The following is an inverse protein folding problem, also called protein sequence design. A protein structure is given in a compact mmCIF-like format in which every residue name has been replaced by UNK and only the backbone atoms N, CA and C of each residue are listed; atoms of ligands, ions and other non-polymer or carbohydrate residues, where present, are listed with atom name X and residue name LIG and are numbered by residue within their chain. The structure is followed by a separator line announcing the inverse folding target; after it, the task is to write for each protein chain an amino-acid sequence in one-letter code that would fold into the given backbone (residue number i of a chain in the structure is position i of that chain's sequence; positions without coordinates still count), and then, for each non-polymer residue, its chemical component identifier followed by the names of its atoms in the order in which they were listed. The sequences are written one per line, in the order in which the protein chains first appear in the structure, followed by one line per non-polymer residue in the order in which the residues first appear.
data_IF_265089767575
#
_entry.id   IF_265089767575
#
_cell.length_a   1.000
_cell.length_b   1.000
_cell.length_c   1.000
_cell.angle_alpha   90.00
_cell.angle_beta   90.00
_cell.angle_gamma   90.00
#
_symmetry.space_group_name_H-M   'P 1'
#
loop_
_entity.id
_entity.type
_entity.pdbx_description
1 polymer ?
#
# COMPACT_ATOMS: atom_id res chain seq x y z
N UNK A 1 3.67 -2.22 -16.88
CA UNK A 1 2.49 -1.30 -16.96
C UNK A 1 2.24 0.09 -16.39
N UNK A 2 2.56 1.16 -16.53
CA UNK A 2 2.27 2.51 -16.77
C UNK A 2 1.00 3.09 -16.47
N UNK A 3 0.42 3.26 -15.06
CA UNK A 3 -1.07 3.66 -14.77
C UNK A 3 -0.92 5.29 -14.46
N UNK A 4 -1.61 5.71 -15.69
CA UNK A 4 -1.97 6.99 -15.54
C UNK A 4 -3.15 7.46 -14.56
N UNK A 5 -3.00 8.47 -13.70
CA UNK A 5 -3.51 8.88 -12.82
C UNK A 5 -4.70 10.46 -13.26
N UNK A 6 -5.65 10.26 -12.70
CA UNK A 6 -7.14 11.83 -12.91
C UNK A 6 -6.90 12.72 -12.19
N UNK A 7 -5.98 12.47 -10.82
CA UNK A 7 -5.60 13.11 -9.86
C UNK A 7 -4.11 13.62 -9.80
N UNK A 8 -3.86 14.48 -8.79
CA UNK A 8 -2.27 14.90 -9.12
C UNK A 8 -1.90 14.71 -7.40
N UNK A 9 -0.98 13.44 -7.51
CA UNK A 9 -0.52 12.82 -5.73
C UNK A 9 -0.22 14.13 -4.91
N UNK A 10 0.54 15.11 -5.33
CA UNK A 10 1.18 16.29 -4.36
C UNK A 10 0.40 17.14 -4.03
N UNK A 11 -0.85 17.28 -4.96
CA UNK A 11 -1.82 18.45 -4.82
C UNK A 11 -2.93 17.75 -3.47
N UNK A 12 -3.18 16.10 -4.04
CA UNK A 12 -4.38 15.57 -2.99
C UNK A 12 -3.60 15.01 -1.51
N UNK A 13 -2.13 14.77 -1.56
CA UNK A 13 -1.36 15.39 -0.11
C UNK A 13 -1.53 16.41 0.47
N UNK A 14 -1.52 17.43 0.05
CA UNK A 14 -1.48 18.80 0.27
C UNK A 14 -2.22 19.32 0.54
N UNK A 15 -3.73 19.02 0.06
CA UNK A 15 -5.38 19.29 0.63
C UNK A 15 -5.36 18.33 1.81
N UNK A 16 -5.24 17.04 1.84
CA UNK A 16 -5.37 16.52 3.03
C UNK A 16 -4.49 16.84 4.38
N UNK A 17 -3.30 17.42 4.22
CA UNK A 17 -2.62 17.81 5.38
C UNK A 17 -3.25 19.64 5.89
N UNK A 18 -4.07 20.38 4.60
CA UNK A 18 -4.73 21.05 5.72
C UNK A 18 -5.70 21.40 6.96
N UNK A 19 -6.03 20.15 6.87
CA UNK A 19 -6.69 19.93 8.09
C UNK A 19 -6.33 20.10 9.21
N UNK A 20 -4.69 19.84 9.31
CA UNK A 20 -3.78 19.59 10.44
C UNK A 20 -3.13 21.17 10.60
N UNK A 21 -3.31 21.26 12.32
CA UNK A 21 -2.35 22.05 12.72
C UNK A 21 -0.89 22.17 12.57
N UNK A 22 -0.23 23.48 12.26
CA UNK A 22 0.89 23.51 11.67
C UNK A 22 2.02 22.02 12.54
N UNK A 23 2.16 22.29 14.10
CA UNK A 23 3.17 21.35 14.50
C UNK A 23 2.70 19.99 14.02
N UNK A 24 1.80 19.44 13.98
CA UNK A 24 1.22 17.93 13.40
C UNK A 24 1.70 17.95 12.27
N UNK A 25 0.78 18.56 11.30
CA UNK A 25 1.42 19.26 10.08
C UNK A 25 3.09 18.51 9.41
N UNK A 26 3.14 19.50 10.46
CA UNK A 26 5.08 19.36 9.83
C UNK A 26 5.53 18.15 10.60
N UNK A 27 5.50 17.26 11.26
CA UNK A 27 5.45 16.30 11.84
C UNK A 27 4.74 14.72 10.17
N UNK A 28 4.09 14.95 10.01
CA UNK A 28 3.67 14.59 9.02
C UNK A 28 4.32 14.40 7.64
N UNK A 29 5.04 15.64 7.68
CA UNK A 29 5.51 15.62 6.04
C UNK A 29 7.02 15.23 6.72
N UNK A 30 7.73 15.39 7.57
CA UNK A 30 8.98 14.77 8.21
C UNK A 30 8.42 13.17 7.98
N UNK A 31 7.48 12.58 8.53
CA UNK A 31 7.36 11.18 9.00
C UNK A 31 7.07 10.41 7.50
N UNK A 32 6.21 11.26 6.92
CA UNK A 32 5.86 10.36 5.35
C UNK A 32 7.31 10.89 4.53
N UNK A 33 8.05 11.35 4.35
CA UNK A 33 8.54 12.31 3.44
C UNK A 33 7.91 13.21 2.40
N UNK A 34 7.08 13.74 2.33
CA UNK A 34 6.10 14.98 1.56
C UNK A 34 6.84 16.00 1.28
N UNK A 35 7.93 16.49 1.96
CA UNK A 35 8.86 17.61 1.68
C UNK A 35 9.65 17.80 0.12
N UNK A 36 10.46 19.29 0.46
CA UNK A 36 11.24 18.37 -0.92
C UNK A 36 11.85 17.41 -1.64
N UNK A 37 12.91 17.16 -0.13
CA UNK A 37 13.66 16.27 -0.24
C UNK A 37 13.41 14.63 -0.25
N UNK A 38 11.92 14.32 -0.49
CA UNK A 38 10.98 13.13 -0.18
C UNK A 38 12.01 12.08 0.78
N UNK A 39 12.68 12.81 1.71
CA UNK A 39 12.86 11.90 2.90
C UNK A 39 12.25 11.85 4.10
N UNK A 40 11.92 10.34 4.41
CA UNK A 40 11.12 9.73 5.41
C UNK A 40 12.02 9.86 6.45
N UNK A 41 11.47 10.82 7.96
CA UNK A 41 12.52 10.31 9.16
C UNK A 41 11.96 9.24 9.81
N UNK A 42 12.59 8.43 10.42
CA UNK A 42 11.69 7.49 11.87
C UNK A 42 11.32 8.39 13.00
N UNK A 43 10.47 8.05 13.59
CA UNK A 43 9.69 8.32 15.03
C UNK A 43 10.93 8.89 15.86
N UNK A 44 11.75 8.05 16.00
CA UNK A 44 12.92 8.68 16.95
C UNK A 44 13.72 9.88 16.73
N UNK A 45 14.06 9.79 15.03
CA UNK A 45 14.75 10.89 14.95
C UNK A 45 13.75 12.49 14.61
N UNK A 46 12.69 11.96 14.19
CA UNK A 46 11.36 13.26 14.85
C UNK A 46 11.59 13.46 16.11
N UNK A 47 11.53 12.69 16.95
CA UNK A 47 11.27 12.76 18.26
C UNK A 47 12.30 13.48 19.26
N UNK A 48 13.69 13.01 18.66
CA UNK A 48 14.93 13.76 19.02
C UNK A 48 15.24 15.33 18.55
N UNK A 49 14.34 15.54 17.17
CA UNK A 49 14.30 16.75 17.01
C UNK A 49 12.96 17.84 17.29
N UNK A 50 11.91 17.15 17.94
CA UNK A 50 11.29 18.28 18.72
C UNK A 50 11.34 18.04 20.00
N UNK A 51 12.24 17.12 20.88
CA UNK A 51 12.48 17.12 22.16
C UNK A 51 11.16 16.30 22.85
N UNK A 52 10.67 15.52 22.04
CA UNK A 52 9.75 14.32 22.54
C UNK A 52 10.10 12.96 21.89
N UNK A 53 9.65 11.90 22.90
CA UNK A 53 9.57 10.60 22.82
C UNK A 53 9.21 10.29 21.67
N UNK A 54 9.85 9.02 21.45
CA UNK A 54 8.90 8.45 20.07
C UNK A 54 7.70 7.54 20.04
N UNK A 55 6.95 7.23 21.21
CA UNK A 55 5.84 7.30 21.41
C UNK A 55 5.13 8.34 21.52
N UNK A 56 5.37 9.22 21.85
CA UNK A 56 5.09 10.93 21.64
C UNK A 56 4.71 10.98 20.54
N UNK A 57 5.53 11.09 19.02
CA UNK A 57 5.32 11.41 17.90
C UNK A 57 4.47 10.33 17.68
N UNK A 58 4.52 8.95 18.16
CA UNK A 58 3.73 7.86 16.98
C UNK A 58 1.96 8.59 17.70
N UNK A 59 1.68 9.06 18.86
CA UNK A 59 0.70 9.68 18.98
C UNK A 59 0.01 10.37 18.07
N UNK A 60 1.01 11.78 18.12
CA UNK A 60 0.96 12.49 17.50
C UNK A 60 0.13 12.11 15.78
N UNK A 61 1.06 11.11 15.42
CA UNK A 61 1.01 10.73 13.62
C UNK A 61 -0.54 9.98 14.08
N UNK A 62 -0.88 9.41 14.96
CA UNK A 62 -2.33 8.46 14.74
C UNK A 62 -3.30 9.23 15.13
N UNK A 63 -2.83 10.77 15.82
CA UNK A 63 -3.88 11.36 16.00
C UNK A 63 -3.99 12.12 14.51
N UNK A 64 -3.19 12.56 14.04
CA UNK A 64 -3.32 13.23 13.07
C UNK A 64 -3.88 12.83 11.76
N UNK A 65 -3.43 11.24 11.75
CA UNK A 65 -4.20 10.76 10.65
C UNK A 65 -6.26 10.80 11.02
N UNK A 66 -6.83 10.27 11.88
CA UNK A 66 -7.88 10.41 12.46
C UNK A 66 -8.38 11.84 12.11
N UNK A 67 -7.77 13.07 12.00
CA UNK A 67 -8.03 14.52 12.25
C UNK A 67 -7.93 14.71 11.00
N UNK A 68 -7.59 14.02 10.08
CA UNK A 68 -7.69 14.27 8.54
C UNK A 68 -8.90 13.19 7.96
N UNK A 69 -9.02 11.84 8.34
CA UNK A 69 -9.99 11.43 8.22
C UNK A 69 -11.70 11.91 8.36
N UNK A 70 -11.36 12.51 9.12
CA UNK A 70 -12.57 13.50 10.16
C UNK A 70 -13.07 14.28 9.79
N UNK A 71 -12.30 15.24 8.71
CA UNK A 71 -12.15 16.30 7.76
C UNK A 71 -12.96 16.39 6.81
N UNK A 72 -13.22 17.85 6.47
CA UNK A 72 -14.15 17.94 5.03
C UNK A 72 -13.09 18.09 3.75
N UNK A 73 -11.37 18.44 4.40
CA UNK A 73 -10.85 17.96 2.89
C UNK A 73 -10.97 16.09 2.49
N UNK A 74 -10.91 15.07 3.74
CA UNK A 74 -10.90 13.89 3.56
C UNK A 74 -12.06 13.58 2.74
N UNK A 75 -13.68 13.74 2.82
CA UNK A 75 -14.41 13.59 2.10
C UNK A 75 -14.30 14.36 0.20
N UNK A 76 -14.04 15.33 0.55
CA UNK A 76 -13.24 16.21 -0.88
C UNK A 76 -12.69 15.61 -1.61
N UNK A 77 -11.55 14.33 -1.20
CA UNK A 77 -10.60 13.53 -1.59
C UNK A 77 -11.04 12.18 -1.77
N UNK A 78 -12.61 11.48 -2.00
CA UNK A 78 -13.10 10.84 -2.48
C UNK A 78 -12.22 9.79 -3.46
N UNK A 79 -12.73 11.25 -4.30
CA UNK A 79 -12.37 10.52 -5.93
C UNK A 79 -11.37 10.15 -6.06
N UNK A 80 -10.48 10.16 -5.44
CA UNK A 80 -8.93 10.35 -5.37
C UNK A 80 -8.56 8.53 -4.76
N UNK A 81 -9.56 8.28 -4.07
CA UNK A 81 -9.64 7.15 -2.92
C UNK A 81 -9.96 5.94 -3.65
N UNK A 82 -11.29 6.68 -4.24
CA UNK A 82 -12.35 5.50 -5.19
C UNK A 82 -11.25 4.99 -6.27
N UNK A 83 -10.24 6.04 -6.80
CA UNK A 83 -9.87 5.78 -8.19
C UNK A 83 -8.95 4.68 -7.94
N UNK A 84 -7.82 5.19 -6.84
CA UNK A 84 -6.06 3.48 -6.08
C UNK A 84 -7.30 2.94 -5.52
N UNK A 85 -8.35 2.72 -5.33
CA UNK A 85 -9.28 1.35 -5.11
C UNK A 85 -9.13 0.88 -6.61
N UNK A 86 -9.69 1.09 -7.32
CA UNK A 86 -9.91 0.51 -8.69
C UNK A 86 -8.67 0.00 -9.31
N UNK A 87 -7.80 0.84 -8.95
CA UNK A 87 -6.29 0.55 -9.54
C UNK A 87 -5.73 -0.69 -8.58
N UNK A 88 -5.61 -0.82 -7.18
CA UNK A 88 -5.28 -2.10 -6.63
C UNK A 88 -6.69 -3.20 -6.99
N UNK A 89 -7.94 -2.93 -7.43
CA UNK A 89 -8.57 -4.39 -7.97
C UNK A 89 -8.36 -4.74 -8.84
N UNK A 90 -7.91 -3.75 -9.71
CA UNK A 90 -7.36 -4.25 -11.56
C UNK A 90 -6.11 -5.26 -11.42
N UNK A 91 -5.50 -4.75 -10.13
CA UNK A 91 -4.06 -5.44 -10.37
C UNK A 91 -4.34 -6.84 -9.21
N UNK A 92 -5.11 -6.70 -9.03
CA UNK A 92 -5.33 -8.55 -8.24
C UNK A 92 -5.87 -8.02 -6.67
N UNK A 93 -6.39 -6.76 -6.46
CA UNK A 93 -6.61 -6.95 -5.14
C UNK A 93 -5.73 -6.87 -3.93
N UNK A 94 -4.66 -7.34 -4.09
CA UNK A 94 -3.60 -7.23 -3.25
C UNK A 94 -2.39 -7.37 -3.91
N UNK A 95 -1.31 -6.46 -3.88
CA UNK A 95 -0.25 -5.76 -4.34
C UNK A 95 0.55 -5.44 -3.25
N UNK A 96 2.39 -5.93 -4.13
CA UNK A 96 3.41 -5.34 -3.14
C UNK A 96 3.19 -4.03 -3.68
N UNK A 97 3.76 -3.20 -2.49
CA UNK A 97 3.65 -1.62 -2.37
C UNK A 97 5.14 -1.62 -3.36
N UNK A 98 5.63 -2.00 -3.58
CA UNK A 98 6.73 -1.23 -4.47
C UNK A 98 6.46 -1.41 -6.15
N UNK A 99 5.38 -2.36 -6.52
CA UNK A 99 5.08 -2.78 -8.17
C UNK A 99 3.73 -1.53 -7.99
N UNK A 100 3.37 -1.52 -6.51
CA UNK A 100 2.45 -0.05 -7.31
C UNK A 100 2.64 1.08 -7.61
N UNK A 101 3.61 1.30 -6.41
CA UNK A 101 4.21 2.62 -6.84
C UNK A 101 4.72 2.90 -8.34
N UNK A 102 5.73 1.84 -8.47
CA UNK A 102 6.25 1.88 -9.76
C UNK A 102 5.27 1.69 -11.08
N UNK A 103 4.22 1.23 -10.86
CA UNK A 103 3.50 1.05 -11.75
C UNK A 103 2.68 2.77 -12.23
N UNK A 104 2.50 3.56 -11.34
CA UNK A 104 1.91 5.01 -10.90
C UNK A 104 3.07 6.27 -11.27
N UNK A 105 4.28 6.06 -10.45
CA UNK A 105 5.28 6.96 -10.74
C UNK A 105 6.63 6.23 -10.27
N UNK A 106 7.91 6.52 -10.96
CA UNK A 106 8.99 6.25 -10.54
C UNK A 106 9.38 7.59 -9.94
N UNK A 107 9.19 8.80 -9.71
CA UNK A 107 9.65 9.95 -9.37
C UNK A 107 9.72 10.22 -7.55
N UNK A 108 10.04 9.81 -6.19
CA UNK A 108 10.01 9.22 -4.74
C UNK A 108 9.38 10.14 -4.58
N UNK A 109 8.89 11.49 -4.66
CA UNK A 109 8.09 12.30 -3.77
C UNK A 109 6.62 12.32 -4.61
N UNK A 110 6.33 11.74 -5.21
CA UNK A 110 4.96 11.46 -5.84
C UNK A 110 4.87 10.59 -5.34
N UNK A 111 5.97 9.19 -5.45
CA UNK A 111 5.31 7.77 -4.49
C UNK A 111 5.18 8.11 -2.85
N UNK A 112 6.16 8.82 -2.20
CA UNK A 112 5.54 9.53 -0.65
C UNK A 112 5.00 9.79 -0.94
N UNK A 113 3.82 10.85 -1.80
CA UNK A 113 2.18 11.38 -1.50
C UNK A 113 1.36 10.24 -1.84
N UNK A 114 1.74 9.26 -3.01
CA UNK A 114 0.61 7.64 -3.13
C UNK A 114 0.98 7.17 -1.49
N UNK A 115 1.36 6.65 -0.85
CA UNK A 115 2.02 6.00 0.64
C UNK A 115 1.24 6.78 1.34
N UNK A 116 1.17 8.02 1.55
CA UNK A 116 0.38 8.58 2.13
C UNK A 116 -1.13 8.69 2.65
N UNK A 117 -1.25 8.69 0.86
CA UNK A 117 -2.94 8.57 1.03
C UNK A 117 -3.38 7.48 1.14
N UNK A 118 -2.72 6.25 0.41
CA UNK A 118 -2.93 4.88 1.09
C UNK A 118 -3.19 4.67 2.63
N UNK A 119 -1.98 5.17 3.27
CA UNK A 119 -2.35 5.52 4.40
C UNK A 119 -3.64 5.84 5.27
N UNK A 120 -3.97 7.27 4.49
CA UNK A 120 -5.02 8.51 4.80
C UNK A 120 -6.19 7.22 4.64
N UNK A 121 -6.25 6.54 3.71
CA UNK A 121 -7.94 5.85 3.11
C UNK A 121 -8.12 5.05 3.98
N UNK A 122 -9.59 5.38 3.98
CA UNK A 122 -10.47 3.80 4.71
C UNK A 122 -9.87 2.23 4.26
N UNK A 123 -10.60 2.27 2.61
CA UNK A 123 -10.69 1.52 1.85
C UNK A 123 -9.36 0.53 1.67
N UNK A 124 -7.86 1.04 2.30
CA UNK A 124 -6.35 0.59 2.05
C UNK A 124 -6.17 -0.43 3.29
N UNK A 125 -5.52 -1.19 3.34
CA UNK A 125 -5.15 -1.95 4.30
C UNK A 125 -3.20 -2.50 4.15
N UNK A 126 -2.80 -2.18 4.85
CA UNK A 126 -1.10 -2.95 4.69
C UNK A 126 -0.49 -3.85 5.57
N UNK A 127 -0.10 -4.85 4.90
CA UNK A 127 0.84 -5.70 5.37
C UNK A 127 1.74 -5.68 5.53
N UNK A 128 3.29 -5.32 7.02
CA UNK A 128 3.93 -5.40 6.50
C UNK A 128 4.86 -6.74 6.00
N UNK A 129 6.32 -6.16 5.69
CA UNK A 129 7.30 -7.31 5.42
C UNK A 129 7.17 -8.70 6.32
N UNK A 130 7.28 -10.05 6.12
CA UNK A 130 7.08 -10.86 6.92
C UNK A 130 8.75 -12.12 6.64
N UNK A 131 8.61 -13.01 6.78
CA UNK A 131 9.42 -14.02 6.60
C UNK A 131 9.09 -14.70 5.52
N UNK A 132 7.94 -14.74 4.49
CA UNK A 132 7.24 -15.19 3.50
C UNK A 132 6.76 -13.95 2.42
N UNK A 133 6.42 -12.93 3.19
CA UNK A 133 5.97 -11.82 1.50
C UNK A 133 6.32 -10.65 1.76
N UNK A 134 6.51 -9.40 0.79
CA UNK A 134 6.61 -8.19 0.90
C UNK A 134 5.28 -7.52 1.76
N UNK A 135 6.05 -6.14 1.65
CA UNK A 135 5.27 -5.01 1.95
C UNK A 135 4.04 -5.28 1.02
N UNK A 136 2.94 -5.12 1.34
CA UNK A 136 2.05 -5.70 0.47
C UNK A 136 0.74 -4.39 0.99
N UNK A 137 -0.21 -3.73 0.26
CA UNK A 137 -1.73 -3.14 0.33
C UNK A 137 -2.88 -4.17 -0.33
N UNK A 138 -3.52 -4.16 0.41
CA UNK A 138 -5.12 -4.53 0.02
C UNK A 138 -6.49 -4.07 0.37
N UNK A 139 -7.40 -4.32 -0.41
CA UNK A 139 -8.78 -4.12 -0.36
C UNK A 139 -9.67 -4.59 0.45
N UNK A 140 -9.17 -5.79 0.18
CA UNK A 140 -10.17 -7.09 0.92
C UNK A 140 -9.37 -7.96 1.81
N UNK A 141 -9.78 -7.79 3.34
CA UNK A 141 -9.03 -8.90 3.85
C UNK A 141 -9.41 -10.00 3.57
N UNK A 142 -10.46 -10.97 3.26
CA UNK A 142 -10.57 -12.23 2.85
C UNK A 142 -9.89 -12.62 1.88
N UNK A 143 -9.98 -12.08 0.53
CA UNK A 143 -9.29 -11.87 -0.55
C UNK A 143 -7.58 -12.47 -0.12
N UNK A 144 -7.45 -11.14 0.38
CA UNK A 144 -5.71 -11.32 0.70
C UNK A 144 -5.67 -12.67 1.68
N UNK A 145 -6.46 -12.64 3.06
CA UNK A 145 -6.01 -14.15 3.62
C UNK A 145 -6.05 -15.47 2.61
N UNK A 146 -7.45 -15.70 1.91
CA UNK A 146 -7.13 -16.58 1.00
C UNK A 146 -5.80 -16.67 -0.22
N UNK A 147 -5.60 -15.89 -0.79
CA UNK A 147 -4.27 -15.70 -1.58
C UNK A 147 -3.10 -16.16 -1.10
N UNK A 148 -2.89 -15.72 0.30
CA UNK A 148 -1.67 -16.20 0.78
C UNK A 148 -1.46 -17.41 1.31
N UNK A 149 -2.51 -17.56 1.87
CA UNK A 149 -2.73 -18.82 2.39
C UNK A 149 -2.46 -20.21 1.35
N UNK A 150 -3.11 -19.93 -0.18
CA UNK A 150 -3.04 -20.81 -0.97
C UNK A 150 -1.37 -20.71 -1.92
N UNK A 151 -0.66 -19.28 -1.25
CA UNK A 151 0.41 -19.18 -2.14
C UNK A 151 1.74 -19.74 -0.54
N UNK A 152 1.50 -20.19 0.80
CA UNK A 152 1.62 -20.92 1.23
C UNK A 152 1.52 -22.44 1.35
N UNK A 153 0.59 -22.74 0.57
CA UNK A 153 0.22 -24.06 0.05
C UNK A 153 1.09 -24.51 -1.10
N UNK A 154 0.56 -23.20 -2.14
CA UNK A 154 2.05 -23.95 -3.57
C UNK A 154 3.22 -24.30 -2.76
N UNK A 155 3.87 -23.15 -1.93
CA UNK A 155 5.49 -23.62 -1.59
C UNK A 155 5.64 -24.64 -1.15
N UNK A 156 4.72 -24.86 0.37
CA UNK A 156 4.80 -26.12 0.94
C UNK A 156 4.59 -27.81 -0.12
N UNK A 157 3.99 -27.52 -1.14
CA UNK A 157 3.99 -28.58 -1.81
C UNK A 157 4.67 -28.77 -3.02
N UNK A 158 5.93 -27.85 -2.93
CA UNK A 158 6.75 -27.77 -4.03
C UNK A 158 8.21 -28.48 -3.49
N UNK A 159 8.66 -29.42 -4.13
CA UNK A 159 9.80 -29.70 -3.78
C UNK A 159 11.26 -29.60 -4.24
N UNK A 160 11.91 -29.44 -2.71
CA UNK A 160 13.39 -28.67 -3.26
C UNK A 160 14.08 -29.27 -4.75
N UNK A 161 13.69 -30.07 -5.34
CA UNK A 161 14.47 -30.66 -6.19
C UNK A 161 13.59 -30.74 -7.52
N UNK A 162 12.31 -29.99 -7.30
CA UNK A 162 11.79 -29.92 -8.50
C UNK A 162 11.71 -28.80 -9.35
N UNK A 163 12.45 -28.58 -10.53
CA UNK A 163 12.25 -27.76 -11.60
C UNK A 163 10.80 -27.56 -12.79
N UNK A 164 10.69 -26.41 -11.65
CA UNK A 164 8.83 -26.15 -12.13
C UNK A 164 8.76 -25.06 -12.71
N UNK A 165 8.37 -25.06 -13.61
CA UNK A 165 8.56 -24.25 -15.46
C UNK A 165 7.07 -23.26 -14.53
N UNK A 166 7.47 -21.88 -15.03
CA UNK A 166 5.99 -20.80 -14.64
C UNK A 166 5.10 -21.16 -14.95
N UNK A 167 4.66 -21.55 -16.17
CA UNK A 167 3.01 -22.15 -16.68
C UNK A 167 2.42 -22.78 -15.69
N UNK A 168 3.65 -24.42 -15.41
CA UNK A 168 2.81 -25.03 -14.44
C UNK A 168 2.07 -24.69 -12.56
N UNK A 169 3.63 -24.02 -12.57
CA UNK A 169 3.01 -23.34 -11.34
C UNK A 169 1.59 -22.49 -11.64
N UNK A 170 1.94 -21.42 -12.05
CA UNK A 170 0.25 -20.57 -12.29
C UNK A 170 -0.61 -21.53 -12.60
N UNK A 171 -1.18 -22.35 -12.98
CA UNK A 171 -2.02 -23.76 -13.18
C UNK A 171 -2.16 -24.05 -11.69
N UNK A 172 -1.49 -24.62 -11.43
CA UNK A 172 -1.51 -25.04 -10.07
C UNK A 172 -2.38 -24.07 -8.74
N UNK A 173 -1.38 -22.94 -8.97
CA UNK A 173 -1.91 -21.75 -7.59
C UNK A 173 -3.24 -21.11 -8.22
N UNK A 174 -3.38 -21.77 -9.72
CA UNK A 174 -5.17 -21.29 -9.96
C UNK A 174 -6.00 -22.13 -9.60
N UNK A 175 -5.62 -23.34 -9.38
CA UNK A 175 -6.28 -24.17 -8.86
C UNK A 175 -7.05 -24.12 -7.78
N UNK A 176 -6.01 -23.60 -6.48
CA UNK A 176 -6.15 -23.46 -5.41
C UNK A 176 -7.29 -21.94 -5.03
N UNK A 177 -7.40 -21.30 -5.59
CA UNK A 177 -8.05 -20.40 -6.27
C UNK A 177 -9.88 -20.07 -6.43
N UNK A 178 -10.20 -21.50 -6.72
CA UNK A 178 -11.03 -21.52 -7.44
C UNK A 178 -12.30 -20.97 -7.35
N UNK A 179 -12.61 -20.80 -5.80
CA UNK A 179 -13.53 -19.90 -5.19
C UNK A 179 -13.43 -18.37 -5.21
N UNK A 180 -12.28 -17.92 -5.35
CA UNK A 180 -11.80 -16.56 -5.94
C UNK A 180 -12.72 -15.79 -7.35
N UNK A 181 -13.22 -14.76 -6.89
CA UNK A 181 -14.13 -14.29 -8.24
C UNK A 181 -13.23 -14.50 -9.42
N UNK A 182 -13.85 -14.55 -10.42
CA UNK A 182 -13.53 -14.93 -11.57
C UNK A 182 -12.92 -13.97 -12.76
N UNK A 183 -12.82 -12.32 -12.63
CA UNK A 183 -12.45 -11.74 -12.84
C UNK A 183 -11.26 -11.21 -12.31
N UNK A 184 -10.31 -12.21 -11.20
CA UNK A 184 -8.90 -11.97 -10.56
C UNK A 184 -8.15 -13.76 -10.62
N UNK A 185 -8.98 -14.44 -11.54
CA UNK A 185 -8.26 -15.73 -11.88
C UNK A 185 -7.91 -15.63 -13.40
N UNK A 186 -6.80 -14.96 -13.59
CA UNK A 186 -6.09 -14.38 -15.03
C UNK A 186 -4.41 -15.16 -14.78
N UNK A 187 -4.04 -15.22 -15.94
CA UNK A 187 -2.78 -15.61 -15.62
C UNK A 187 -1.75 -14.12 -15.23
N UNK A 188 -2.34 -13.43 -15.46
CA UNK A 188 -1.15 -11.47 -15.39
C UNK A 188 -1.85 -11.90 -13.96
N UNK A 189 -3.14 -11.56 -13.39
CA UNK A 189 -3.09 -11.21 -11.67
C UNK A 189 -2.15 -12.69 -10.87
N UNK A 190 -2.11 -13.94 -11.16
CA UNK A 190 -1.51 -14.84 -10.30
C UNK A 190 -0.13 -14.65 -10.61
N UNK A 191 0.21 -14.29 -11.61
CA UNK A 191 2.08 -14.00 -11.88
C UNK A 191 2.38 -12.69 -10.64
N UNK A 192 1.35 -11.62 -10.40
CA UNK A 192 1.67 -11.15 -9.98
C UNK A 192 1.67 -11.37 -8.08
N UNK A 193 0.63 -12.05 -8.22
CA UNK A 193 0.22 -13.06 -7.01
C UNK A 193 1.59 -13.90 -6.09
N UNK A 194 1.88 -14.42 -7.60
CA UNK A 194 3.29 -14.92 -7.11
C UNK A 194 4.36 -14.08 -6.86
N UNK A 195 4.79 -12.97 -6.96
CA UNK A 195 5.53 -12.08 -6.29
C UNK A 195 5.44 -11.56 -5.31
N UNK A 196 4.23 -12.12 -4.30
CA UNK A 196 4.07 -11.50 -3.09
C UNK A 196 4.86 -11.58 -2.15
N UNK A 197 5.67 -12.90 -2.48
CA UNK A 197 6.97 -13.65 -1.61
C UNK A 197 7.98 -13.30 -2.21
#
# INVERSE_FOLDING_TARGET
MKIALNFKPKQSAKKLLLALQERSRDIIIKRYGLGKSANRMTLDAIGKAYGITRERVRQIENHAINTIRKSKNYTEEKATFDELEKIISSMGGIVVEQELLDAISRDSATQSCLNFILVIGHPFNKMKEDEDFKYRWFIDNHLAEKIQGSLKKLYENLKDDQLVIEPEMIKTFLSYIEDVSEQYRTEEIAKRWLNLS
#
